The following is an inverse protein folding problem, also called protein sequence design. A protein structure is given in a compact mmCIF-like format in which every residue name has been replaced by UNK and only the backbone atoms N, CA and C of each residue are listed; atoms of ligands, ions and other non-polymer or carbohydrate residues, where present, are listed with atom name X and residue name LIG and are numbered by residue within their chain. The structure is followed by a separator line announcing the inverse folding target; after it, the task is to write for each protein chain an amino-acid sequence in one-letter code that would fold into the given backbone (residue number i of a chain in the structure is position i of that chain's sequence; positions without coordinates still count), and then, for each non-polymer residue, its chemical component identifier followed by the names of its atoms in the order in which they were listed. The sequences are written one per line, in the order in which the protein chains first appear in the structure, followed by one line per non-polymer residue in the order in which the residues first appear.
data_IF_659748130108
#
_entry.id   IF_659748130108
#
_cell.length_a   1.000
_cell.length_b   1.000
_cell.length_c   1.000
_cell.angle_alpha   90.00
_cell.angle_beta   90.00
_cell.angle_gamma   90.00
#
_symmetry.space_group_name_H-M   'P 1'
#
loop_
_entity.id
_entity.type
_entity.pdbx_description
1 polymer ?
#
# COMPACT_ATOMS: atom_id res chain seq x y z
N UNK A 1 -21.88 15.66 10.27
CA UNK A 1 -23.04 15.56 9.80
C UNK A 1 -23.30 14.49 9.14
N UNK A 2 -24.27 13.26 8.43
CA UNK A 2 -24.23 12.21 7.83
C UNK A 2 -24.51 12.22 6.63
N UNK A 3 -23.65 12.32 5.74
CA UNK A 3 -24.65 12.27 4.06
C UNK A 3 -24.29 10.73 3.48
N UNK A 4 -25.63 10.91 2.79
CA UNK A 4 -25.43 9.66 1.89
C UNK A 4 -25.22 10.39 0.08
N UNK A 5 -24.11 9.61 -0.81
CA UNK A 5 -24.50 9.75 -1.66
C UNK A 5 -24.75 8.75 -2.70
N UNK A 6 -25.30 9.24 -3.79
CA UNK A 6 -25.92 8.13 -3.78
C UNK A 6 -26.22 8.41 -5.58
N UNK A 7 -25.73 7.81 -6.84
CA UNK A 7 -26.33 7.50 -7.97
C UNK A 7 -27.54 7.48 -7.88
N UNK A 8 -28.72 7.30 -8.85
CA UNK A 8 -29.79 6.84 -9.26
C UNK A 8 -29.24 5.95 -10.72
N UNK A 9 -30.26 5.05 -10.15
CA UNK A 9 -30.55 4.37 -10.75
C UNK A 9 -32.10 3.62 -11.58
N UNK A 10 -32.00 2.56 -12.17
CA UNK A 10 -33.28 2.16 -12.79
C UNK A 10 -34.46 1.80 -12.34
N UNK A 11 -33.86 1.10 -10.97
CA UNK A 11 -34.21 0.10 -9.75
C UNK A 11 -34.88 1.38 -8.60
N UNK A 12 -34.46 2.80 -8.65
CA UNK A 12 -34.64 3.38 -7.55
C UNK A 12 -36.27 3.85 -7.98
N UNK A 13 -36.71 4.65 -6.66
CA UNK A 13 -36.44 4.28 -5.26
C UNK A 13 -37.58 3.10 -4.90
N UNK A 14 -38.33 2.55 -5.50
CA UNK A 14 -38.91 1.38 -4.84
C UNK A 14 -39.19 0.12 -6.53
N UNK A 15 -38.84 -1.03 -5.84
CA UNK A 15 -38.72 -1.81 -6.72
C UNK A 15 -39.17 -2.99 -6.20
N UNK A 16 -39.99 -3.82 -6.62
CA UNK A 16 -40.83 -5.07 -6.68
C UNK A 16 -41.47 -4.56 -5.11
N UNK A 17 -42.30 -3.47 -4.98
CA UNK A 17 -43.03 -3.32 -3.72
C UNK A 17 -42.04 -3.13 -2.61
N UNK A 18 -40.89 -3.22 -2.65
CA UNK A 18 -40.22 -2.62 -1.91
C UNK A 18 -38.82 -1.73 -1.65
N UNK A 19 -38.30 -1.39 -0.84
CA UNK A 19 -36.98 0.14 -1.02
C UNK A 19 -36.23 -0.25 -2.24
N UNK A 20 -36.02 0.47 -3.40
CA UNK A 20 -34.55 -0.45 -3.98
C UNK A 20 -33.10 1.09 -2.84
N UNK A 21 -31.81 0.51 -3.20
CA UNK A 21 -30.51 0.68 -2.61
C UNK A 21 -30.35 2.15 -1.98
N UNK A 22 -31.05 2.91 -2.38
CA UNK A 22 -31.61 4.35 -2.27
C UNK A 22 -31.83 4.41 -1.21
N UNK A 23 -33.26 4.38 -1.26
CA UNK A 23 -34.83 4.55 -0.21
C UNK A 23 -34.04 3.29 1.15
N UNK A 24 -33.60 2.43 0.45
CA UNK A 24 -33.48 1.55 1.59
C UNK A 24 -31.98 2.05 2.54
N UNK A 25 -30.83 2.58 1.72
CA UNK A 25 -30.14 3.13 2.61
C UNK A 25 -30.81 4.16 3.60
N UNK A 26 -31.50 5.23 3.14
CA UNK A 26 -31.71 6.28 3.61
C UNK A 26 -33.04 6.08 4.77
N UNK A 27 -33.82 5.10 4.65
CA UNK A 27 -34.86 4.51 5.63
C UNK A 27 -34.12 4.25 6.69
N UNK A 28 -33.02 2.96 6.95
CA UNK A 28 -32.11 2.12 7.82
C UNK A 28 -31.25 3.66 8.32
N UNK A 29 -30.16 4.12 7.65
CA UNK A 29 -29.10 5.13 7.93
C UNK A 29 -29.28 6.43 8.84
N UNK A 30 -30.90 6.87 8.19
CA UNK A 30 -31.44 8.32 8.71
C UNK A 30 -30.30 9.19 8.26
N UNK A 31 -29.40 9.59 7.02
CA UNK A 31 -28.38 10.75 6.84
C UNK A 31 -28.75 12.10 6.63
N UNK A 32 -28.47 12.91 7.21
CA UNK A 32 -29.17 14.56 7.38
C UNK A 32 -29.16 15.22 5.89
N UNK A 33 -28.03 14.85 5.07
CA UNK A 33 -28.14 14.99 3.39
C UNK A 33 -28.10 14.03 3.18
N UNK A 34 -28.86 13.86 1.55
CA UNK A 34 -28.44 12.94 0.98
C UNK A 34 -28.71 13.79 -1.03
N UNK A 35 -27.54 13.54 -1.11
CA UNK A 35 -26.91 14.18 -2.37
C UNK A 35 -27.04 13.05 -4.14
N UNK A 36 -27.68 13.67 -4.45
CA UNK A 36 -28.28 12.60 -5.49
C UNK A 36 -28.02 13.06 -7.06
N UNK A 37 -26.92 12.15 -7.56
CA UNK A 37 -26.58 11.63 -9.05
C UNK A 37 -27.31 11.12 -9.91
N UNK A 38 -27.38 12.41 -11.05
CA UNK A 38 -28.25 12.13 -12.11
C UNK A 38 -27.34 11.78 -13.29
N UNK A 39 -27.76 10.49 -14.40
CA UNK A 39 -27.71 10.91 -15.48
C UNK A 39 -28.64 11.55 -16.59
N UNK A 40 -28.44 11.79 -17.65
CA UNK A 40 -29.32 12.54 -17.93
C UNK A 40 -30.59 11.81 -18.37
N UNK A 41 -30.25 10.40 -18.78
CA UNK A 41 -31.24 9.28 -18.75
C UNK A 41 -32.56 9.36 -17.49
N UNK A 42 -32.01 9.72 -16.55
CA UNK A 42 -32.41 9.34 -15.03
C UNK A 42 -33.11 10.73 -14.80
N UNK A 43 -32.39 11.52 -14.99
CA UNK A 43 -33.54 13.00 -14.47
C UNK A 43 -34.93 12.75 -14.74
N UNK A 44 -35.77 12.09 -15.29
CA UNK A 44 -37.28 11.63 -15.55
C UNK A 44 -37.37 11.34 -14.32
N UNK A 45 -36.78 11.08 -13.23
CA UNK A 45 -37.34 10.28 -11.86
C UNK A 45 -37.22 11.21 -10.91
N UNK A 46 -36.44 12.27 -10.82
CA UNK A 46 -36.30 13.24 -9.95
C UNK A 46 -37.74 14.20 -8.99
N UNK A 47 -38.63 14.12 -9.59
CA UNK A 47 -39.68 14.04 -8.74
C UNK A 47 -40.58 13.23 -8.04
N UNK A 48 -40.41 12.02 -8.25
CA UNK A 48 -40.60 10.61 -8.12
C UNK A 48 -39.52 10.49 -6.72
N UNK A 49 -37.77 10.36 -6.62
CA UNK A 49 -37.05 9.98 -5.65
C UNK A 49 -37.55 11.43 -4.73
N UNK A 50 -37.66 12.05 -5.16
CA UNK A 50 -37.99 13.43 -3.88
C UNK A 50 -39.13 13.25 -3.14
N UNK A 51 -40.08 12.56 -3.74
CA UNK A 51 -41.63 12.50 -2.96
C UNK A 51 -41.56 11.79 -2.30
N UNK A 52 -40.69 10.33 -3.05
CA UNK A 52 -40.52 8.84 -2.16
C UNK A 52 -39.31 8.97 -0.84
N UNK A 53 -38.53 9.85 -1.07
CA UNK A 53 -37.48 10.24 0.09
C UNK A 53 -38.14 10.73 0.96
N UNK A 54 -39.39 11.73 1.03
CA UNK A 54 -39.83 12.12 1.88
C UNK A 54 -41.16 11.81 2.36
N UNK A 55 -41.23 10.33 2.20
CA UNK A 55 -42.72 9.59 2.89
C UNK A 55 -42.58 9.03 3.71
N UNK A 56 -40.82 8.66 4.10
CA UNK A 56 -40.52 8.00 4.98
C UNK A 56 -40.98 8.44 6.06
N UNK A 57 -41.58 7.89 7.48
CA UNK A 57 -42.22 8.94 8.35
C UNK A 57 -41.35 9.08 9.65
N UNK A 58 -41.24 10.13 10.27
CA UNK A 58 -40.32 11.28 11.11
C UNK A 58 -38.98 11.24 10.56
N UNK A 59 -38.77 11.31 8.61
CA UNK A 59 -37.57 11.71 8.54
C UNK A 59 -37.73 13.02 7.06
N UNK A 60 -37.02 13.67 7.41
CA UNK A 60 -36.72 14.81 6.73
C UNK A 60 -35.18 15.00 6.29
N UNK A 61 -34.49 14.96 5.70
CA UNK A 61 -33.61 15.32 5.29
C UNK A 61 -33.47 16.09 4.26
N UNK A 62 -31.70 16.73 4.00
CA UNK A 62 -31.72 17.91 2.85
C UNK A 62 -31.62 16.71 1.75
N UNK A 63 -32.40 17.25 0.75
CA UNK A 63 -32.35 16.80 -0.42
C UNK A 63 -31.66 17.50 -1.45
N UNK A 64 -30.03 16.87 -2.00
CA UNK A 64 -29.68 18.14 -2.85
C UNK A 64 -28.69 17.18 -4.30
N UNK A 65 -29.61 18.13 -5.12
CA UNK A 65 -28.87 17.61 -6.39
C UNK A 65 -27.47 17.60 -7.03
N UNK A 66 -26.61 17.06 -7.03
CA UNK A 66 -25.29 17.59 -7.83
C UNK A 66 -25.44 18.46 -8.89
N UNK A 67 -24.83 19.31 -9.00
CA UNK A 67 -24.67 20.19 -10.05
C UNK A 67 -23.84 19.04 -11.36
N UNK A 68 -23.53 17.97 -11.25
CA UNK A 68 -22.74 17.22 -12.29
C UNK A 68 -24.14 16.27 -12.57
N UNK A 69 -24.67 16.43 -14.10
CA UNK A 69 -25.76 16.11 -14.35
C UNK A 69 -24.79 14.68 -15.87
N UNK A 70 -24.33 13.66 -15.15
CA UNK A 70 -23.76 12.45 -15.95
C UNK A 70 -24.11 12.10 -17.35
N UNK A 71 -23.32 12.37 -18.33
CA UNK A 71 -24.19 12.24 -20.12
C UNK A 71 -23.88 10.60 -19.92
N UNK A 72 -25.00 10.46 -20.69
CA UNK A 72 -25.12 9.00 -20.90
C UNK A 72 -24.15 8.59 -22.36
N UNK A 73 -23.79 8.82 -23.04
CA UNK A 73 -22.57 8.76 -23.59
C UNK A 73 -21.38 8.45 -23.65
N UNK A 74 -21.17 8.58 -21.43
CA UNK A 74 -20.18 8.19 -21.00
C UNK A 74 -19.74 7.54 -19.71
N UNK A 75 -21.09 7.37 -19.32
CA UNK A 75 -21.66 6.30 -18.32
C UNK A 75 -21.01 5.62 -18.16
N UNK A 76 -20.50 4.68 -19.61
CA UNK A 76 -20.20 3.69 -19.55
C UNK A 76 -18.28 3.88 -19.39
N UNK A 77 -17.41 4.25 -19.29
CA UNK A 77 -16.70 4.61 -19.21
C UNK A 77 -16.31 4.86 -17.80
N UNK A 78 -15.51 3.85 -17.46
CA UNK A 78 -14.56 3.53 -15.73
C UNK A 78 -14.12 4.42 -15.70
N UNK A 79 -12.56 5.13 -16.02
CA UNK A 79 -11.82 6.53 -16.16
C UNK A 79 -12.64 7.36 -15.60
N UNK A 80 -13.63 7.83 -16.63
CA UNK A 80 -14.14 8.83 -16.96
C UNK A 80 -15.51 8.97 -15.31
N UNK A 81 -16.30 7.96 -15.38
CA UNK A 81 -16.64 7.64 -13.87
C UNK A 81 -15.60 7.56 -12.73
N UNK A 82 -14.72 7.08 -12.66
CA UNK A 82 -14.17 7.47 -11.58
C UNK A 82 -13.30 9.24 -11.31
N UNK A 83 -13.04 9.83 -12.32
CA UNK A 83 -12.97 11.37 -11.99
C UNK A 83 -14.19 11.88 -11.57
N UNK A 84 -14.99 11.60 -12.69
CA UNK A 84 -16.59 12.83 -11.88
C UNK A 84 -16.84 12.34 -10.29
N UNK A 85 -16.94 10.83 -10.21
CA UNK A 85 -17.88 10.26 -8.65
C UNK A 85 -16.32 11.16 -7.80
N UNK A 86 -15.18 11.30 -8.08
CA UNK A 86 -14.14 11.58 -6.92
C UNK A 86 -14.49 12.93 -6.99
N UNK A 87 -14.75 13.59 -8.09
CA UNK A 87 -15.16 15.07 -7.91
C UNK A 87 -16.16 15.54 -6.58
N UNK A 88 -16.76 14.66 -6.83
CA UNK A 88 -18.57 14.70 -6.24
C UNK A 88 -17.95 14.00 -4.74
N UNK A 89 -17.65 12.78 -4.82
CA UNK A 89 -17.57 12.45 -3.08
C UNK A 89 -16.43 13.88 -2.61
N UNK A 90 -15.15 13.97 -2.72
CA UNK A 90 -14.36 14.87 -2.32
C UNK A 90 -15.08 16.40 -2.27
N UNK A 91 -16.30 16.64 -3.32
CA UNK A 91 -17.02 18.32 -2.73
C UNK A 91 -17.57 18.08 -1.38
N UNK A 92 -18.02 17.10 -0.80
CA UNK A 92 -18.70 16.70 0.22
C UNK A 92 -18.08 15.81 1.53
N UNK A 93 -16.83 15.77 1.31
CA UNK A 93 -16.03 15.50 2.10
C UNK A 93 -15.36 16.81 2.86
N UNK A 94 -15.57 16.54 4.60
CA UNK A 94 -14.39 17.52 5.10
C UNK A 94 -14.41 16.49 6.43
N UNK A 95 -13.80 17.13 7.27
CA UNK A 95 -13.32 16.54 8.29
C UNK A 95 -14.28 15.88 9.14
N UNK A 96 -15.61 16.63 9.20
CA UNK A 96 -16.50 16.27 10.36
C UNK A 96 -17.69 15.62 10.18
N UNK A 97 -17.67 15.50 8.60
CA UNK A 97 -18.67 14.40 7.52
C UNK A 97 -18.63 13.52 7.55
N UNK A 98 -19.61 12.26 8.20
CA UNK A 98 -19.70 10.82 7.67
C UNK A 98 -20.27 10.82 6.62
N UNK A 99 -19.71 9.80 5.37
CA UNK A 99 -19.96 9.90 4.32
C UNK A 99 -20.77 8.54 3.98
N UNK A 100 -21.78 8.02 3.42
CA UNK A 100 -21.94 7.23 3.00
C UNK A 100 -22.25 7.19 1.49
N UNK A 101 -21.84 6.00 0.71
CA UNK A 101 -21.75 6.07 -0.58
C UNK A 101 -22.24 4.18 -0.60
N UNK A 102 -23.33 4.90 -1.63
CA UNK A 102 -24.31 3.90 -2.55
C UNK A 102 -23.41 3.12 -3.22
N UNK A 103 -23.18 1.65 -3.03
CA UNK A 103 -22.69 1.23 -3.99
C UNK A 103 -23.50 -0.39 -4.35
N UNK A 104 -25.37 -0.03 -4.78
CA UNK A 104 -25.89 -0.67 -5.41
C UNK A 104 -27.10 -0.08 -6.72
N UNK A 105 -26.54 1.17 -6.46
CA UNK A 105 -27.70 2.76 -7.23
C UNK A 105 -26.23 2.94 -8.27
N UNK A 106 -26.79 3.41 -9.72
CA UNK A 106 -26.62 3.86 -10.65
C UNK A 106 -25.39 2.50 -11.92
N UNK A 107 -25.08 3.03 -12.16
CA UNK A 107 -24.72 2.02 -13.66
C UNK A 107 -23.08 1.15 -13.15
N UNK A 108 -22.69 0.11 -13.41
CA UNK A 108 -21.76 -0.91 -12.46
C UNK A 108 -20.45 -0.21 -12.63
N UNK A 109 -20.19 1.15 -13.86
CA UNK A 109 -18.76 1.95 -13.29
C UNK A 109 -18.93 2.92 -12.40
N UNK A 110 -20.08 3.52 -12.09
CA UNK A 110 -20.58 3.96 -11.23
C UNK A 110 -20.17 4.11 -9.59
N UNK A 111 -20.45 2.49 -9.49
CA UNK A 111 -20.34 1.65 -8.36
C UNK A 111 -19.25 1.26 -8.34
N UNK A 112 -18.36 0.86 -9.17
CA UNK A 112 -17.00 0.76 -9.61
C UNK A 112 -16.51 1.09 -9.03
N UNK A 113 -16.58 3.06 -9.90
CA UNK A 113 -15.76 4.12 -9.13
C UNK A 113 -15.77 3.99 -7.17
N UNK A 114 -16.71 4.27 -7.24
CA UNK A 114 -17.37 5.09 -5.66
C UNK A 114 -16.37 3.27 -4.90
N UNK A 115 -16.49 2.27 -5.42
CA UNK A 115 -16.18 1.53 -4.62
C UNK A 115 -14.41 1.66 -4.48
N UNK A 116 -13.59 2.43 -5.54
CA UNK A 116 -12.55 2.02 -5.75
C UNK A 116 -12.04 3.22 -4.80
N UNK A 117 -12.93 4.29 -4.68
CA UNK A 117 -12.27 5.95 -4.29
C UNK A 117 -12.34 5.60 -2.69
N UNK A 118 -13.32 4.67 -2.25
CA UNK A 118 -13.65 4.57 -0.52
C UNK A 118 -12.82 3.98 -0.25
N UNK A 119 -11.56 2.98 -1.19
CA UNK A 119 -10.59 2.12 -0.65
C UNK A 119 -9.11 2.86 -1.00
N UNK A 120 -8.96 3.74 -2.18
CA UNK A 120 -7.81 4.29 -1.97
C UNK A 120 -7.56 5.92 -1.56
N UNK A 121 -8.86 6.18 -1.60
CA UNK A 121 -8.89 7.88 -0.97
C UNK A 121 -9.31 7.45 0.36
N UNK A 122 -8.30 8.35 1.77
CA UNK A 122 -8.35 8.17 3.25
C UNK A 122 -9.80 8.98 3.33
N UNK A 123 -11.19 8.96 2.74
CA UNK A 123 -12.15 9.61 3.36
C UNK A 123 -12.74 8.69 4.56
N UNK A 124 -13.42 9.37 5.68
CA UNK A 124 -13.87 8.83 6.56
C UNK A 124 -15.80 8.14 5.65
N UNK A 125 -15.34 7.06 4.79
CA UNK A 125 -16.47 7.38 4.21
C UNK A 125 -17.18 5.48 4.69
N UNK A 126 -18.16 5.18 4.58
CA UNK A 126 -19.11 3.54 4.63
C UNK A 126 -19.77 3.44 3.21
N UNK A 127 -19.02 2.32 2.83
CA UNK A 127 -19.91 2.36 1.59
C UNK A 127 -20.46 1.06 1.77
N UNK A 128 -21.71 1.10 1.53
CA UNK A 128 -23.22 0.27 2.02
C UNK A 128 -23.94 -0.50 0.48
N UNK A 129 -24.26 -1.46 0.53
CA UNK A 129 -24.38 -2.56 -0.52
C UNK A 129 -26.11 -2.80 -0.31
N UNK A 130 -26.60 -3.11 -1.09
CA UNK A 130 -27.69 -3.43 -0.60
C UNK A 130 -28.40 -4.63 -1.72
N UNK A 131 -28.77 -5.76 -1.09
CA UNK A 131 -29.46 -6.98 -1.74
C UNK A 131 -30.09 -6.39 -2.25
N UNK A 132 -30.73 -6.94 -3.86
CA UNK A 132 -31.65 -7.07 -4.39
C UNK A 132 -33.02 -7.81 -3.75
N UNK A 133 -34.05 -7.18 -3.57
CA UNK A 133 -35.23 -8.03 -3.57
C UNK A 133 -35.96 -9.12 -4.20
N UNK A 134 -35.89 -9.56 -5.40
CA UNK A 134 -35.37 -10.12 -6.54
C UNK A 134 -34.52 -9.74 -7.29
N UNK A 135 -33.77 -11.19 -7.98
CA UNK A 135 -33.15 -11.23 -8.67
C UNK A 135 -32.79 -10.42 -10.35
N UNK A 136 -33.76 -9.63 -10.24
CA UNK A 136 -33.70 -9.07 -11.79
C UNK A 136 -33.77 -7.53 -11.35
N UNK A 137 -32.92 -6.92 -13.14
CA UNK A 137 -33.31 -5.62 -13.38
C UNK A 137 -33.03 -5.29 -14.97
N UNK A 138 -33.90 -4.70 -15.41
CA UNK A 138 -33.90 -4.24 -16.88
C UNK A 138 -34.84 -4.36 -17.62
N UNK A 139 -36.01 -3.01 -16.94
CA UNK A 139 -37.56 -2.31 -17.71
C UNK A 139 -36.66 -0.93 -18.12
N UNK A 140 -37.22 -0.32 -18.84
CA UNK A 140 -37.27 0.87 -18.99
C UNK A 140 -38.05 1.83 -18.45
N UNK A 141 -38.35 3.07 -18.04
CA UNK A 141 -38.69 3.49 -16.90
C UNK A 141 -39.46 4.47 -17.60
N UNK A 142 -40.96 4.28 -17.69
CA UNK A 142 -41.75 5.13 -17.94
C UNK A 142 -42.19 6.31 -16.62
N UNK A 143 -42.34 7.43 -17.00
CA UNK A 143 -42.73 8.70 -15.98
C UNK A 143 -44.40 8.35 -15.34
N UNK A 144 -44.28 8.36 -14.13
CA UNK A 144 -45.64 7.54 -12.91
C UNK A 144 -46.48 9.14 -13.01
N UNK A 145 -48.04 8.87 -12.99
CA UNK A 145 -48.20 9.88 -12.58
C UNK A 145 -48.45 10.13 -11.18
N UNK A 146 -49.30 11.28 -10.38
CA UNK A 146 -49.22 11.55 -8.87
C UNK A 146 -49.61 10.31 -8.11
N UNK A 147 -50.66 9.85 -8.79
CA UNK A 147 -51.80 8.99 -8.65
C UNK A 147 -50.97 7.38 -8.14
N UNK A 148 -50.35 7.05 -9.32
CA UNK A 148 -49.07 5.69 -9.22
C UNK A 148 -48.30 6.31 -8.38
N UNK A 149 -47.58 6.95 -7.87
CA UNK A 149 -46.50 7.27 -7.42
C UNK A 149 -47.32 7.12 -5.70
N UNK A 150 -48.21 7.81 -5.23
CA UNK A 150 -49.12 7.35 -4.15
C UNK A 150 -49.39 5.95 -4.00
N UNK A 151 -49.62 5.56 -4.97
CA UNK A 151 -50.31 3.68 -5.09
C UNK A 151 -48.90 3.38 -4.48
N UNK A 152 -47.51 3.72 -5.67
CA UNK A 152 -46.87 2.92 -5.14
C UNK A 152 -46.00 3.11 -3.89
N UNK A 153 -45.93 3.97 -2.98
CA UNK A 153 -45.47 4.61 -1.81
C UNK A 153 -46.37 3.84 -0.77
N UNK A 154 -47.87 3.87 -0.71
CA UNK A 154 -48.38 3.11 0.03
C UNK A 154 -48.44 1.73 -0.30
N UNK A 155 -48.70 0.93 -1.32
CA UNK A 155 -47.73 -0.47 -1.53
C UNK A 155 -46.73 -0.85 -1.05
N UNK A 156 -45.78 -0.19 -0.95
CA UNK A 156 -44.41 -0.73 -0.84
C UNK A 156 -44.22 -1.07 0.79
N UNK A 157 -43.63 -2.22 0.74
CA UNK A 157 -43.71 -3.35 1.36
C UNK A 157 -42.53 -3.20 2.75
N UNK A 158 -42.02 -2.40 2.52
CA UNK A 158 -40.69 -1.58 3.59
C UNK A 158 -40.82 -0.63 4.41
N UNK A 159 -42.48 -0.10 4.29
CA UNK A 159 -43.20 0.91 5.29
C UNK A 159 -43.11 0.31 6.40
N UNK A 160 -43.24 -0.82 6.93
CA UNK A 160 -44.01 -1.56 7.96
C UNK A 160 -42.46 -1.73 8.81
N UNK A 161 -43.42 -1.74 10.11
CA UNK A 161 -41.82 -1.68 11.33
C UNK A 161 -40.89 -2.88 11.19
N UNK A 162 -41.41 -4.24 11.06
CA UNK A 162 -40.58 -5.42 10.73
C UNK A 162 -40.24 -5.71 9.30
N UNK A 163 -39.63 -4.63 8.60
CA UNK A 163 -38.90 -4.51 7.19
C UNK A 163 -37.87 -5.19 7.52
N UNK A 164 -37.13 -6.28 6.34
CA UNK A 164 -35.54 -6.50 6.76
C UNK A 164 -34.31 -5.47 5.95
N UNK A 165 -33.68 -5.27 7.36
CA UNK A 165 -32.66 -4.69 6.64
C UNK A 165 -31.61 -5.32 5.70
N UNK A 166 -31.47 -5.13 4.27
CA UNK A 166 -30.75 -5.89 3.47
C UNK A 166 -29.62 -5.01 3.23
N UNK A 167 -29.32 -4.23 3.58
CA UNK A 167 -28.00 -3.56 4.16
C UNK A 167 -26.86 -4.22 4.37
N UNK A 168 -25.64 -4.27 3.44
CA UNK A 168 -24.40 -4.90 3.98
C UNK A 168 -23.40 -3.54 3.98
N UNK A 169 -22.80 -3.67 4.75
CA UNK A 169 -21.85 -2.34 5.03
C UNK A 169 -20.53 -3.38 4.26
N UNK A 170 -19.82 -2.90 3.19
CA UNK A 170 -18.61 -3.20 2.39
C UNK A 170 -17.38 -3.30 3.52
N UNK A 171 -16.61 -4.59 3.98
CA UNK A 171 -15.82 -4.29 4.64
C UNK A 171 -14.46 -4.69 3.97
N UNK A 172 -14.50 -4.94 2.37
CA UNK A 172 -13.42 -5.16 1.52
C UNK A 172 -12.06 -5.23 1.64
N UNK A 173 -12.11 -6.39 2.72
CA UNK A 173 -10.53 -7.06 3.66
C UNK A 173 -9.70 -7.77 2.45
N UNK A 174 -10.54 -8.13 1.41
CA UNK A 174 -9.83 -8.99 0.58
C UNK A 174 -8.79 -7.82 -0.46
N UNK A 175 -9.52 -6.71 -0.63
CA UNK A 175 -8.94 -5.82 -1.71
C UNK A 175 -7.57 -5.07 -0.89
N UNK A 176 -8.32 -4.49 0.30
CA UNK A 176 -7.25 -3.80 1.17
C UNK A 176 -6.17 -4.57 1.74
N UNK A 177 -6.19 -5.84 1.06
CA UNK A 177 -5.05 -6.95 1.41
C UNK A 177 -4.62 -6.86 0.46
N UNK A 178 -4.95 -6.82 -0.85
CA UNK A 178 -4.03 -6.89 -1.91
C UNK A 178 -3.17 -5.51 -2.25
N UNK A 179 -3.94 -4.42 -1.89
CA UNK A 179 -3.01 -3.31 -2.26
C UNK A 179 -1.98 -3.27 -0.48
N UNK A 180 -2.26 -3.67 0.06
CA UNK A 180 -0.95 -4.34 1.46
C UNK A 180 -0.15 -4.99 1.02
N UNK A 181 -0.54 -5.97 0.49
CA UNK A 181 0.50 -6.84 0.02
C UNK A 181 1.61 -5.96 -1.25
N UNK A 182 0.90 -5.71 -2.06
CA UNK A 182 1.39 -4.52 -3.36
C UNK A 182 2.35 -3.83 -2.93
N UNK A 183 2.40 -2.76 -1.98
CA UNK A 183 3.00 -2.09 -1.44
C UNK A 183 3.87 -2.45 -0.63
N UNK A 184 3.81 -3.66 0.07
CA UNK A 184 4.72 -4.41 1.00
C UNK A 184 5.84 -4.89 0.09
N UNK A 185 5.67 -5.42 -1.23
CA UNK A 185 6.63 -5.86 -2.39
C UNK A 185 7.35 -4.82 -2.71
N UNK A 186 6.59 -3.72 -3.22
CA UNK A 186 7.40 -2.21 -3.98
C UNK A 186 8.11 -1.68 -3.07
N UNK A 187 8.15 -2.18 -1.05
CA UNK A 187 9.15 -1.29 -0.09
C UNK A 187 10.12 -2.44 -0.47
N UNK A 188 10.12 -3.68 -0.34
CA UNK A 188 11.03 -4.94 -0.21
C UNK A 188 11.75 -4.99 -1.34
N UNK A 189 11.31 -4.74 -2.76
CA UNK A 189 12.27 -4.44 -3.83
C UNK A 189 12.82 -3.27 -4.16
N UNK A 190 12.40 -1.96 -3.13
CA UNK A 190 13.59 -0.90 -3.21
C UNK A 190 13.96 -1.26 -1.90
N UNK A 191 14.58 -1.90 -1.53
CA UNK A 191 15.29 -2.52 -0.13
C UNK A 191 14.86 -1.29 1.11
N UNK A 192 13.66 -0.80 1.52
CA UNK A 192 13.45 0.11 2.26
C UNK A 192 12.13 -0.54 3.71
N UNK A 193 13.23 -1.45 4.12
CA UNK A 193 12.93 -2.31 4.96
C UNK A 193 12.18 -1.98 6.38
N UNK A 194 12.51 -0.65 6.78
CA UNK A 194 12.07 0.29 8.07
C UNK A 194 10.86 0.42 7.33
N UNK A 195 10.21 0.66 6.12
CA UNK A 195 9.06 1.29 5.81
C UNK A 195 7.84 0.01 5.81
N UNK A 196 8.62 -1.17 5.27
CA UNK A 196 7.95 -2.47 4.89
C UNK A 196 7.45 -3.14 6.51
N UNK A 197 8.47 -2.59 7.47
CA UNK A 197 8.45 -3.11 8.77
C UNK A 197 7.44 -2.43 9.62
N UNK A 198 7.52 -0.97 9.45
CA UNK A 198 6.40 -0.27 10.01
C UNK A 198 4.94 -0.37 9.49
N UNK A 199 4.79 -1.06 8.71
CA UNK A 199 3.32 -1.29 7.55
C UNK A 199 3.22 -2.52 8.27
N UNK A 200 3.76 -3.60 8.13
CA UNK A 200 3.78 -4.92 8.40
C UNK A 200 2.93 -5.35 10.03
N UNK A 201 3.64 -4.20 10.92
CA UNK A 201 3.33 -4.37 12.36
C UNK A 201 2.23 -4.04 12.67
N UNK A 202 1.27 -2.98 11.81
CA UNK A 202 -0.02 -2.47 12.33
C UNK A 202 -0.73 -3.77 12.37
N UNK A 203 -1.51 -3.20 13.47
CA UNK A 203 -2.45 -4.24 14.46
C UNK A 203 -3.80 -5.14 13.17
N UNK A 204 -4.15 -4.02 12.21
CA UNK A 204 -5.42 -4.26 11.15
C UNK A 204 -4.74 -4.91 9.73
N UNK A 205 -3.54 -5.12 10.21
CA UNK A 205 -2.78 -6.29 9.18
C UNK A 205 -2.52 -7.76 9.69
N UNK A 206 -2.84 -7.87 11.13
CA UNK A 206 -2.48 -9.79 11.72
C UNK A 206 -3.19 -10.42 10.99
N UNK A 207 -4.10 -10.40 9.67
CA UNK A 207 -4.99 -11.18 9.10
C UNK A 207 -4.61 -11.40 7.61
N UNK A 208 -3.20 -10.73 7.43
CA UNK A 208 -2.97 -10.50 5.63
C UNK A 208 -2.26 -11.60 5.25
N UNK A 209 -1.63 -12.56 6.38
CA UNK A 209 -1.03 -14.01 5.74
C UNK A 209 -1.46 -14.78 7.44
N UNK A 210 -0.87 -16.15 6.76
CA UNK A 210 -1.09 -17.03 7.87
C UNK A 210 0.05 -15.97 9.60
N UNK A 211 -0.79 -16.75 10.58
CA UNK A 211 0.45 -16.39 11.51
C UNK A 211 1.87 -16.57 11.36
N UNK A 212 2.41 -17.73 11.06
CA UNK A 212 3.14 -18.51 10.77
C UNK A 212 4.05 -17.33 9.56
N UNK A 213 3.53 -17.06 8.69
CA UNK A 213 4.08 -16.27 7.21
C UNK A 213 4.61 -14.92 8.28
N UNK A 214 3.50 -14.54 8.57
CA UNK A 214 3.85 -12.78 9.33
C UNK A 214 4.87 -12.89 10.59
N UNK A 215 5.14 -13.47 11.22
CA UNK A 215 5.96 -13.78 12.05
C UNK A 215 7.51 -13.72 11.28
N UNK A 216 7.62 -14.77 10.60
CA UNK A 216 8.70 -14.85 9.84
C UNK A 216 8.70 -13.83 9.41
N UNK A 217 7.92 -12.49 8.51
CA UNK A 217 7.90 -11.81 7.54
C UNK A 217 8.68 -10.78 8.55
N UNK A 218 7.93 -10.69 9.56
CA UNK A 218 8.47 -9.91 10.49
C UNK A 218 9.71 -9.64 11.09
N UNK A 219 10.16 -10.66 11.60
CA UNK A 219 11.60 -11.50 12.27
C UNK A 219 12.43 -11.02 11.08
N UNK A 220 12.80 -11.09 9.46
CA UNK A 220 12.96 -10.69 8.57
C UNK A 220 13.33 -9.31 8.60
N UNK A 221 12.22 -8.67 8.38
CA UNK A 221 12.35 -6.89 8.25
C UNK A 221 13.03 -6.36 9.51
N UNK A 222 12.56 -7.32 10.53
CA UNK A 222 13.20 -6.12 11.87
C UNK A 222 14.66 -6.53 11.74
N UNK A 223 15.18 -7.44 11.26
CA UNK A 223 16.50 -8.11 11.73
C UNK A 223 17.34 -7.23 10.53
N UNK A 224 16.76 -6.98 9.24
CA UNK A 224 17.38 -6.33 8.14
C UNK A 224 17.27 -4.32 8.60
N UNK A 225 16.04 -3.95 9.63
CA UNK A 225 16.11 -2.87 10.03
C UNK A 225 17.20 -2.94 10.60
N UNK A 226 17.42 -3.55 11.88
CA UNK A 226 18.94 -3.41 13.29
C UNK A 226 19.89 -3.06 11.84
N UNK A 227 20.35 -3.91 10.88
CA UNK A 227 21.77 -3.68 10.40
C UNK A 227 21.57 -1.96 10.30
N UNK A 228 20.64 -1.62 9.51
CA UNK A 228 20.71 0.20 9.23
C UNK A 228 21.17 0.91 10.22
N UNK A 229 19.76 0.84 11.51
CA UNK A 229 20.05 1.67 11.99
C UNK A 229 21.29 1.17 13.38
N UNK A 230 21.91 0.16 13.23
CA UNK A 230 22.43 -0.35 14.67
C UNK A 230 23.87 -0.74 13.77
N UNK A 231 23.79 -1.36 12.98
CA UNK A 231 24.99 -1.62 12.38
C UNK A 231 25.65 -3.08 12.67
N UNK A 232 24.16 -3.93 13.52
CA UNK A 232 24.21 -5.14 13.41
C UNK A 232 24.86 -6.65 13.11
N UNK A 233 25.56 -7.38 13.20
CA UNK A 233 25.32 -8.50 11.91
C UNK A 233 23.88 -9.46 12.07
N UNK A 234 23.66 -9.53 10.60
CA UNK A 234 22.06 -9.96 10.30
C UNK A 234 22.18 -11.90 10.70
N UNK A 235 21.55 -12.10 11.44
CA UNK A 235 21.06 -13.35 12.14
C UNK A 235 21.58 -14.63 11.56
N UNK A 236 20.85 -14.57 10.43
CA UNK A 236 21.63 -15.72 9.30
C UNK A 236 22.71 -15.80 9.05
N UNK A 237 23.65 -14.73 9.00
CA UNK A 237 25.26 -14.36 8.22
C UNK A 237 25.97 -15.27 9.89
N UNK A 238 25.80 -15.19 11.11
CA UNK A 238 25.93 -15.90 11.90
C UNK A 238 25.57 -18.09 11.72
N UNK A 239 25.31 -17.87 10.89
CA UNK A 239 24.87 -19.38 10.64
C UNK A 239 25.79 -19.96 9.45
N UNK A 240 26.55 -19.45 9.22
CA UNK A 240 27.46 -19.11 7.59
C UNK A 240 28.86 -20.11 8.50
N UNK A 241 29.55 -20.50 7.88
CA UNK A 241 30.69 -21.42 8.55
C UNK A 241 32.24 -20.34 7.83
N UNK A 242 31.69 -19.20 8.83
CA UNK A 242 32.85 -17.52 8.75
C UNK A 242 33.07 -17.99 9.81
N UNK A 243 34.25 -17.23 9.88
CA UNK A 243 34.73 -16.42 11.40
C UNK A 243 34.64 -15.15 11.35
N UNK A 244 34.79 -14.71 12.47
CA UNK A 244 34.33 -13.04 12.87
C UNK A 244 34.94 -12.20 11.91
N UNK A 245 35.65 -12.25 11.45
CA UNK A 245 36.25 -11.51 10.57
C UNK A 245 35.65 -11.37 9.19
N UNK A 246 35.13 -12.40 8.47
CA UNK A 246 34.56 -13.28 7.50
C UNK A 246 33.51 -12.46 7.83
N UNK A 247 32.49 -12.33 8.74
CA UNK A 247 31.14 -12.68 9.22
C UNK A 247 30.76 -10.52 9.16
N UNK A 248 31.81 -10.17 9.64
CA UNK A 248 31.72 -8.43 9.95
C UNK A 248 32.15 -7.83 8.27
N UNK A 249 33.11 -7.98 8.13
CA UNK A 249 33.34 -7.46 6.29
C UNK A 249 32.03 -8.43 5.24
N UNK A 250 31.77 -9.74 5.55
CA UNK A 250 30.74 -9.95 4.81
C UNK A 250 29.26 -8.77 5.05
N UNK A 251 28.93 -8.91 6.50
CA UNK A 251 27.23 -8.04 6.70
C UNK A 251 27.92 -6.86 6.54
N UNK A 252 29.13 -5.72 6.70
CA UNK A 252 29.19 -4.76 5.86
C UNK A 252 29.20 -4.51 4.32
N UNK A 253 29.59 -5.43 3.79
CA UNK A 253 29.75 -5.61 2.05
C UNK A 253 27.92 -5.25 1.83
N UNK A 254 27.58 -6.35 2.35
CA UNK A 254 25.99 -6.37 1.85
C UNK A 254 25.06 -4.70 2.42
N UNK A 255 25.66 -4.59 3.70
CA UNK A 255 25.20 -3.10 3.72
C UNK A 255 25.20 -2.35 2.83
N UNK A 256 26.33 -2.33 2.36
CA UNK A 256 27.03 -0.98 1.66
C UNK A 256 26.31 -1.66 0.04
N UNK A 257 25.92 -2.60 -0.38
CA UNK A 257 25.20 -3.23 -1.64
C UNK A 257 23.90 -2.68 -1.57
N UNK A 258 23.07 -3.06 -0.04
CA UNK A 258 21.75 -2.38 -0.11
C UNK A 258 21.51 -1.04 -0.47
N UNK A 259 22.67 -0.10 0.28
CA UNK A 259 22.79 1.48 0.37
C UNK A 259 23.56 1.68 -1.13
N UNK A 260 24.09 1.27 -2.02
CA UNK A 260 24.35 1.58 -3.58
C UNK A 260 23.06 0.97 -4.35
N UNK A 261 22.19 0.25 -4.06
CA UNK A 261 20.85 0.16 -4.78
C UNK A 261 19.63 1.31 -3.93
N UNK A 262 19.97 1.30 -2.97
CA UNK A 262 19.51 3.09 -2.51
C UNK A 262 19.94 4.08 -3.16
N UNK A 263 20.90 4.16 -3.89
CA UNK A 263 21.32 5.40 -4.45
C UNK A 263 22.27 6.69 -3.67
N UNK A 264 22.64 5.92 -2.45
CA UNK A 264 22.84 6.45 -1.06
C UNK A 264 24.41 6.44 -1.32
N UNK A 265 24.77 7.46 -2.42
CA UNK A 265 25.87 7.23 -2.91
C UNK A 265 27.35 8.36 -1.76
N UNK A 266 26.51 8.88 -0.75
CA UNK A 266 27.92 9.47 -0.26
C UNK A 266 28.07 8.33 1.02
N UNK A 267 27.18 7.02 1.82
CA UNK A 267 27.70 6.58 2.45
C UNK A 267 28.44 5.30 2.01
N UNK A 268 27.80 5.00 0.61
CA UNK A 268 28.38 3.73 -0.24
C UNK A 268 29.90 4.14 0.05
N UNK A 269 30.54 5.54 -0.30
CA UNK A 269 31.71 6.11 -0.23
C UNK A 269 32.60 5.53 0.97
N UNK A 270 32.32 6.62 1.71
CA UNK A 270 32.32 6.56 3.44
C UNK A 270 33.19 5.35 3.76
N UNK A 271 32.04 3.93 3.43
CA UNK A 271 31.80 3.07 4.13
C UNK A 271 32.79 2.10 2.78
N UNK A 272 32.56 2.04 1.95
CA UNK A 272 33.77 1.42 1.17
C UNK A 272 35.08 1.58 1.35
N UNK A 273 36.00 2.65 1.81
CA UNK A 273 37.13 2.91 2.00
C UNK A 273 37.02 1.84 3.71
N UNK A 274 36.50 2.20 4.16
CA UNK A 274 36.68 1.74 5.82
C UNK A 274 36.67 -0.22 5.22
N UNK A 275 35.51 -0.27 4.64
CA UNK A 275 35.88 -2.17 4.59
C UNK A 275 37.15 -2.51 4.08
N UNK A 276 37.24 -1.60 2.92
CA UNK A 276 38.97 -2.05 1.73
C UNK A 276 39.74 -1.48 3.38
N UNK A 277 40.14 -0.78 3.53
CA UNK A 277 41.11 -0.90 5.37
C UNK A 277 41.07 -2.19 5.97
N UNK A 278 39.98 -2.15 6.50
CA UNK A 278 39.73 -3.27 7.27
C UNK A 278 39.99 -4.73 6.97
N UNK A 279 39.57 -4.81 5.85
CA UNK A 279 40.05 -6.14 4.79
C UNK A 279 41.95 -6.20 4.58
N UNK A 280 41.86 -5.27 3.88
CA UNK A 280 43.50 -5.09 4.10
C UNK A 280 44.02 -5.59 5.19
N UNK A 281 44.16 -4.89 6.70
CA UNK A 281 44.29 -4.94 7.64
C UNK A 281 43.89 -6.37 8.36
N UNK A 282 43.30 -6.97 8.18
CA UNK A 282 42.99 -8.70 8.33
C UNK A 282 43.70 -9.34 7.45
N UNK A 283 43.91 -9.29 6.30
CA UNK A 283 45.12 -10.02 5.25
C UNK A 283 46.54 -9.79 5.50
N UNK A 284 46.69 -8.89 6.20
CA UNK A 284 48.43 -8.38 6.56
C UNK A 284 48.49 -9.39 7.97
N UNK A 285 47.67 -8.89 9.04
CA UNK A 285 47.70 -10.13 9.77
C UNK A 285 47.76 -10.99 10.16
N UNK A 286 46.80 -11.72 8.84
CA UNK A 286 47.09 -13.10 8.27
C UNK A 286 48.48 -13.78 7.90
N UNK A 287 48.67 -12.93 6.74
CA UNK A 287 50.14 -13.27 6.15
C UNK A 287 51.36 -12.90 6.24
N UNK A 288 51.07 -11.83 6.81
CA UNK A 288 52.16 -11.15 7.82
C UNK A 288 52.78 -11.08 9.16
N UNK A 289 52.21 -11.94 9.96
CA UNK A 289 52.02 -11.58 11.43
C UNK A 289 53.38 -10.96 11.84
N UNK A 290 52.95 -9.85 12.63
CA UNK A 290 54.02 -8.78 12.84
C UNK A 290 54.12 -7.70 12.09
N UNK A 291 53.84 -8.10 10.98
CA UNK A 291 54.05 -6.62 10.26
C UNK A 291 53.37 -5.02 11.05
N UNK A 292 52.02 -5.06 11.11
CA UNK A 292 51.91 -3.97 11.85
C UNK A 292 51.66 -4.13 13.40
N UNK A 293 51.84 -3.50 13.93
CA UNK A 293 51.77 -2.58 15.83
C UNK A 293 50.82 -1.97 15.60
N UNK A 294 49.95 -1.47 16.46
CA UNK A 294 48.97 -0.86 17.34
C UNK A 294 49.46 0.58 18.36
N UNK A 295 49.34 1.43 18.09
CA UNK A 295 49.72 2.77 18.89
C UNK A 295 48.18 3.15 19.58
N UNK A 296 47.80 2.88 20.25
CA UNK A 296 46.48 3.08 20.44
C UNK A 296 45.93 2.06 19.46
N UNK A 297 44.57 2.88 18.82
CA UNK A 297 43.75 2.19 18.23
C UNK A 297 44.45 2.73 16.32
N UNK A 298 45.49 3.24 16.62
CA UNK A 298 46.10 3.37 14.73
C UNK A 298 47.30 2.51 15.01
N UNK A 299 46.90 1.81 13.34
CA UNK A 299 48.08 1.05 12.87
C UNK A 299 49.54 1.74 12.73
N UNK A 300 50.36 0.83 12.44
CA UNK A 300 51.91 1.50 12.53
C UNK A 300 52.49 0.29 11.72
N UNK A 301 53.72 0.88 10.76
CA UNK A 301 54.22 -0.03 10.77
C UNK A 301 55.21 -1.01 11.50
N UNK A 302 55.71 -2.22 12.13
CA UNK A 302 56.32 -2.84 12.88
C UNK A 302 58.04 -2.30 12.45
N UNK A 303 58.95 -1.32 13.47
CA UNK A 303 60.10 -0.92 13.09
C UNK A 303 61.27 -2.13 12.92
N UNK A 304 60.79 -3.60 13.97
CA UNK A 304 61.53 -4.40 13.96
C UNK A 304 61.12 -5.85 12.52
N UNK A 305 60.31 -5.57 11.70
CA UNK A 305 60.07 -5.87 10.47
C UNK A 305 60.99 -6.30 9.40
N UNK A 306 60.91 -7.51 9.37
CA UNK A 306 62.58 -7.17 8.01
C UNK A 306 61.89 -6.14 6.46
N UNK A 307 63.07 -5.56 6.27
CA UNK A 307 62.45 -4.20 5.37
C UNK A 307 62.17 -4.62 3.89
N UNK A 308 61.49 -6.00 3.52
CA UNK A 308 61.26 -6.22 1.98
C UNK A 308 59.85 -6.01 1.25
N UNK A 309 59.09 -4.85 2.26
CA UNK A 309 58.25 -4.82 1.61
C UNK A 309 57.77 -3.50 1.74
N UNK A 310 58.06 -2.52 2.29
CA UNK A 310 57.61 -1.10 2.74
C UNK A 310 57.27 0.04 1.07
N UNK A 311 59.03 -0.18 -0.19
CA UNK A 311 58.70 0.47 -1.17
C UNK A 311 57.84 0.72 -2.03
N UNK A 312 56.14 0.05 -2.04
CA UNK A 312 55.93 0.03 -3.38
C UNK A 312 54.57 0.76 -3.44
N UNK A 313 53.88 1.50 -2.59
CA UNK A 313 52.49 2.30 -2.41
C UNK A 313 52.80 3.38 -2.84
N UNK A 314 51.59 3.75 -3.83
CA UNK A 314 51.67 5.11 -4.55
C UNK A 314 49.97 5.25 -4.06
N UNK A 315 50.10 6.63 -4.37
CA UNK A 315 48.72 7.94 -4.00
C UNK A 315 47.93 7.47 -5.10
N UNK A 316 46.22 7.63 -4.63
CA UNK A 316 45.56 7.38 -6.18
C UNK A 316 44.70 8.62 -5.78
N UNK A 317 44.01 9.04 -7.30
CA UNK A 317 43.89 9.86 -7.49
C UNK A 317 41.82 9.97 -7.31
N UNK A 318 41.41 11.09 -6.65
CA UNK A 318 40.11 11.14 -6.07
C UNK A 318 39.32 11.97 -7.22
N UNK A 319 38.86 11.72 -8.37
CA UNK A 319 38.07 12.15 -9.08
C UNK A 319 36.79 11.55 -9.17
N UNK A 320 35.39 12.51 -9.22
CA UNK A 320 34.04 12.59 -9.11
C UNK A 320 33.87 11.09 -9.72
N UNK A 321 32.61 10.37 -10.24
CA UNK A 321 31.97 9.30 -9.61
C UNK A 321 30.62 9.38 -10.28
N UNK A 322 30.60 7.79 -11.51
CA UNK A 322 29.63 8.19 -12.03
C UNK A 322 28.75 6.59 -11.72
N UNK A 323 27.18 6.23 -12.10
CA UNK A 323 26.89 4.82 -11.46
C UNK A 323 27.33 3.70 -12.43
N UNK A 324 27.95 3.92 -13.74
CA UNK A 324 29.33 2.68 -13.63
C UNK A 324 30.36 2.47 -12.94
N UNK A 325 31.15 3.44 -12.58
CA UNK A 325 32.36 3.35 -11.50
C UNK A 325 31.66 3.09 -10.29
N UNK A 326 30.42 3.16 -9.42
CA UNK A 326 29.91 2.64 -8.52
C UNK A 326 29.89 1.22 -8.34
N UNK A 327 29.44 0.85 -9.69
CA UNK A 327 29.36 -1.02 -10.17
C UNK A 327 30.39 -1.36 -9.86
N UNK A 328 31.64 -1.19 -9.76
CA UNK A 328 33.29 -0.95 -10.75
C UNK A 328 33.36 -0.98 -9.26
N UNK A 329 33.10 -0.10 -8.24
CA UNK A 329 33.97 -0.03 -6.91
C UNK A 329 32.82 -1.27 -6.15
N UNK A 330 31.51 -1.47 -6.29
CA UNK A 330 30.56 -2.75 -5.56
C UNK A 330 31.64 -4.23 -5.86
N UNK A 331 32.09 -4.32 -7.16
CA UNK A 331 32.66 -5.59 -7.79
C UNK A 331 34.48 -5.49 -7.50
N UNK A 332 34.61 -4.25 -6.92
CA UNK A 332 36.01 -4.87 -6.74
C UNK A 332 36.03 -5.02 -5.12
N UNK A 333 35.28 -4.33 -4.50
CA UNK A 333 35.22 -4.75 -2.89
C UNK A 333 34.87 -6.37 -2.71
N UNK A 334 33.80 -6.91 -3.80
CA UNK A 334 33.39 -7.98 -3.81
C UNK A 334 34.44 -9.21 -4.17
N UNK A 335 35.51 -8.74 -5.18
CA UNK A 335 36.71 -9.24 -5.46
C UNK A 335 37.79 -9.23 -4.56
N UNK A 336 37.92 -8.63 -3.27
CA UNK A 336 38.57 -8.09 -2.33
C UNK A 336 38.20 -8.99 -1.37
N UNK A 337 36.86 -9.48 -0.59
CA UNK A 337 36.79 -10.45 0.06
C UNK A 337 36.96 -11.44 -0.58
N UNK A 338 36.50 -12.17 -1.55
CA UNK A 338 36.95 -13.33 -2.37
C UNK A 338 38.21 -13.79 -2.17
N UNK A 339 39.31 -12.81 -2.41
CA UNK A 339 40.66 -12.71 -2.64
C UNK A 339 41.23 -12.40 -1.80
N UNK A 340 40.80 -12.04 -0.43
CA UNK A 340 41.92 -11.77 0.73
C UNK A 340 41.20 -12.44 1.92
N UNK A 341 39.53 -12.55 1.81
CA UNK A 341 39.09 -12.94 2.54
C UNK A 341 38.76 -14.85 2.48
N UNK A 342 38.71 -15.22 1.49
CA UNK A 342 37.93 -16.55 1.12
C UNK A 342 36.60 -16.28 0.90
N UNK A 343 35.88 -15.32 1.28
CA UNK A 343 34.45 -15.54 1.26
C UNK A 343 33.75 -16.22 0.20
N UNK A 344 32.31 -16.82 0.27
CA UNK A 344 32.36 -17.93 -0.87
C UNK A 344 31.02 -17.17 -1.19
N UNK A 345 31.40 -16.77 -2.99
CA UNK A 345 30.42 -15.76 -3.72
C UNK A 345 29.57 -15.64 -3.78
N UNK A 346 28.31 -16.86 -3.51
CA UNK A 346 27.08 -17.29 -3.27
C UNK A 346 26.23 -16.35 -2.13
N UNK A 347 27.27 -15.83 -1.64
CA UNK A 347 26.69 -14.79 -0.03
C UNK A 347 26.56 -13.50 -0.49
N UNK A 348 26.94 -13.26 -1.50
CA UNK A 348 26.90 -11.59 -1.99
C UNK A 348 25.45 -11.30 -2.57
N UNK A 349 24.51 -11.85 -2.84
CA UNK A 349 23.16 -11.87 -3.01
C UNK A 349 21.72 -12.09 -2.23
N UNK A 350 22.53 -12.00 -0.98
CA UNK A 350 21.83 -12.35 0.00
C UNK A 350 20.64 -11.30 -0.09
N UNK A 351 20.65 -10.65 0.03
CA UNK A 351 19.38 -9.70 0.09
C UNK A 351 18.27 -9.77 -1.30
N UNK A 352 19.00 -10.14 -2.30
CA UNK A 352 18.30 -10.41 -3.27
C UNK A 352 17.13 -11.88 -3.50
N UNK A 353 17.66 -13.11 -2.76
CA UNK A 353 17.33 -13.93 -2.42
C UNK A 353 16.25 -14.08 -1.29
N UNK A 354 16.60 -13.25 -0.15
CA UNK A 354 15.35 -13.08 0.78
C UNK A 354 14.51 -11.86 0.15
N UNK A 355 14.90 -10.89 -0.56
CA UNK A 355 13.63 -10.09 -1.06
C UNK A 355 12.65 -11.10 -2.18
N UNK A 356 12.95 -11.67 -2.79
CA UNK A 356 12.62 -12.44 -3.57
C UNK A 356 11.60 -13.83 -2.65
N UNK A 357 11.93 -14.23 -1.75
CA UNK A 357 11.28 -15.45 -0.92
C UNK A 357 10.95 -14.17 -0.36
N UNK A 358 10.36 -13.27 0.22
CA UNK A 358 9.28 -12.54 0.99
C UNK A 358 8.51 -11.95 -0.09
N UNK A 359 9.09 -11.38 -1.30
CA UNK A 359 7.93 -11.12 -1.90
C UNK A 359 6.82 -12.29 -2.73
N UNK A 360 7.51 -13.55 -2.89
CA UNK A 360 6.78 -14.70 -3.11
C UNK A 360 5.83 -15.07 -2.13
N UNK A 361 6.45 -14.49 -0.58
CA UNK A 361 5.39 -14.98 0.26
C UNK A 361 3.80 -14.04 0.37
N UNK A 362 4.52 -12.71 -0.28
CA UNK A 362 3.10 -11.81 0.05
C UNK A 362 2.52 -11.63 -1.64
N UNK A 363 2.79 -12.72 -2.06
CA UNK A 363 1.60 -12.97 -3.38
C UNK A 363 0.83 -14.02 -2.56
#
# INVERSE_FOLDING_TARGET
MKILISAVGTTDPISNNHDAALLHIARNYRPDKIVLVYSQEMMVKQDLINKVLLSIEGYNPIIEIDSTILNNDEVFLFDKMYEVMGQIVQKYTNDDNEIILNLSSGTPQIISALFALNRINDYNTQAIQVATPKNRANREYTALTESEIDALIMENQDNRLDFVDRSIKDKSEKFTQALVKRHLRSLIASFDYQAAEAIINRKEYNKLLSKKKIAYIREKLYDFSRVFKNQSILSDILSFPLDDSQEKALNYYLMIDVLKEREHIADVLIKAKSLAEFVIEETIKKDHEGLIVFDGNLPKLNPSFPDKVAHGLSEIDTRLLSRKKLKQLSENLQLLLVDCLGIDSSYFNYYDKQNKELTKMLE
#
